data_IF_336988987130
#
_entry.id   IF_336988987130
#
_cell.length_a   1.000
_cell.length_b   1.000
_cell.length_c   1.000
_cell.angle_alpha   90.00
_cell.angle_beta   90.00
_cell.angle_gamma   90.00
#
_symmetry.space_group_name_H-M   'P 1'
#
loop_
_entity.id
_entity.type
_entity.pdbx_description
1 polymer ?
#
# COMPACT_ATOMS: atom_id res chain seq x y z
N UNK A 1 10.03 17.36 -13.35
CA UNK A 1 9.27 16.15 -13.10
C UNK A 1 9.96 15.46 -13.85
N UNK A 2 10.50 14.16 -14.15
CA UNK A 2 11.08 13.04 -15.02
C UNK A 2 10.33 12.65 -15.45
N UNK A 3 10.29 12.68 -16.90
CA UNK A 3 9.59 11.64 -18.14
C UNK A 3 10.45 9.90 -18.01
N UNK A 4 9.92 9.34 -17.94
CA UNK A 4 10.56 7.72 -18.10
C UNK A 4 9.61 7.06 -19.27
N UNK A 5 10.50 6.75 -20.20
CA UNK A 5 9.42 6.21 -22.09
C UNK A 5 9.67 4.68 -21.57
N UNK A 6 8.66 3.68 -21.68
CA UNK A 6 8.82 2.14 -22.60
C UNK A 6 10.09 2.21 -23.28
N UNK A 7 10.87 0.82 -23.36
CA UNK A 7 11.20 0.38 -24.47
C UNK A 7 10.62 -0.41 -24.99
N UNK A 8 10.98 -0.98 -26.59
CA UNK A 8 9.94 -2.09 -27.40
C UNK A 8 9.78 -3.12 -26.88
N UNK A 9 9.59 -3.06 -25.19
CA UNK A 9 9.35 -4.29 -24.76
C UNK A 9 8.22 -3.73 -23.91
N UNK A 10 8.18 -2.84 -23.60
CA UNK A 10 7.14 -1.87 -22.76
C UNK A 10 7.52 -2.11 -21.63
N UNK A 11 8.80 -1.92 -21.31
CA UNK A 11 9.30 -2.05 -19.64
C UNK A 11 9.76 -0.49 -19.33
N UNK A 12 9.59 0.31 -18.25
CA UNK A 12 10.11 1.40 -17.49
C UNK A 12 10.80 0.73 -16.73
N UNK A 13 12.26 1.52 -16.91
CA UNK A 13 13.77 1.52 -15.90
C UNK A 13 13.05 2.49 -14.52
N UNK A 14 13.00 1.87 -13.45
CA UNK A 14 13.02 2.62 -12.34
C UNK A 14 14.43 3.05 -11.64
N UNK A 15 14.73 4.78 -11.41
CA UNK A 15 16.31 5.12 -11.26
C UNK A 15 16.58 4.17 -9.85
N UNK A 16 17.70 4.33 -10.00
CA UNK A 16 18.68 3.31 -8.68
C UNK A 16 18.13 3.81 -7.28
N UNK A 17 18.04 5.84 -7.39
CA UNK A 17 18.13 6.00 -6.30
C UNK A 17 16.41 5.81 -5.51
N UNK A 18 15.34 5.93 -6.33
CA UNK A 18 13.90 5.05 -5.97
C UNK A 18 14.04 3.43 -5.72
N UNK A 19 14.51 2.71 -6.21
CA UNK A 19 15.25 1.13 -6.14
C UNK A 19 15.66 1.32 -4.65
N UNK A 20 16.79 1.99 -4.06
CA UNK A 20 17.38 1.75 -2.76
C UNK A 20 15.88 2.31 -2.22
N UNK A 21 15.54 3.39 -2.27
CA UNK A 21 14.64 3.59 -1.32
C UNK A 21 13.14 2.65 -1.11
N UNK A 22 13.26 1.80 -2.26
CA UNK A 22 11.34 1.33 -2.05
C UNK A 22 11.68 0.24 -2.62
N UNK A 23 12.95 -0.79 -2.83
CA UNK A 23 13.25 -1.91 -2.81
C UNK A 23 13.33 -2.03 -4.83
N UNK A 24 12.78 -3.34 -5.08
CA UNK A 24 12.92 -3.89 -6.19
C UNK A 24 11.87 -4.49 -7.14
N UNK A 25 10.49 -5.06 -6.01
CA UNK A 25 9.66 -5.87 -6.46
C UNK A 25 8.44 -5.11 -5.92
N UNK A 26 7.26 -4.54 -7.29
CA UNK A 26 6.40 -3.72 -7.17
C UNK A 26 5.26 -4.77 -7.51
N UNK A 27 4.21 -4.31 -7.09
CA UNK A 27 2.68 -4.69 -7.47
C UNK A 27 2.14 -3.77 -8.64
N UNK A 28 1.59 -4.02 -9.74
CA UNK A 28 1.60 -2.83 -10.90
C UNK A 28 -0.46 -2.63 -10.20
N UNK A 29 -0.74 -1.98 -10.07
CA UNK A 29 -1.81 -1.36 -9.93
C UNK A 29 -2.65 -0.83 -11.08
N UNK A 30 -3.92 -0.85 -12.15
CA UNK A 30 -4.21 -0.19 -13.20
C UNK A 30 -5.34 0.39 -12.28
N UNK A 31 -5.54 1.70 -12.78
CA UNK A 31 -6.20 3.08 -11.99
C UNK A 31 -6.97 3.81 -13.41
N UNK A 32 -8.03 4.28 -12.93
CA UNK A 32 -8.90 4.58 -14.49
C UNK A 32 -8.09 5.66 -15.43
N UNK A 33 -7.15 6.33 -14.61
CA UNK A 33 -6.12 7.49 -15.18
C UNK A 33 -4.97 6.95 -15.67
N UNK A 34 -4.54 6.01 -15.00
CA UNK A 34 -3.32 5.37 -15.21
C UNK A 34 -2.64 4.28 -14.71
N UNK A 35 -1.36 4.17 -14.36
CA UNK A 35 -0.73 2.82 -13.37
C UNK A 35 -0.06 3.44 -12.41
N UNK A 36 -0.66 2.55 -10.81
CA UNK A 36 0.51 2.83 -9.89
C UNK A 36 1.17 1.90 -9.49
N UNK A 37 2.78 1.77 -9.53
CA UNK A 37 3.83 1.17 -8.80
C UNK A 37 3.82 1.11 -6.99
N UNK A 38 3.13 -0.59 -6.64
CA UNK A 38 3.20 -0.35 -5.17
C UNK A 38 4.36 -1.54 -4.73
N UNK A 39 5.25 -0.65 -4.04
CA UNK A 39 6.50 -1.76 -3.38
C UNK A 39 6.34 -2.55 -2.49
N UNK A 40 6.47 -3.76 -3.06
CA UNK A 40 6.05 -5.01 -2.19
C UNK A 40 7.43 -5.15 -1.22
N UNK A 41 7.30 -5.18 0.15
CA UNK A 41 7.66 -4.99 1.04
C UNK A 41 8.03 -7.43 1.50
N UNK A 42 9.41 -7.18 1.64
CA UNK A 42 10.29 -8.57 1.89
C UNK A 42 8.96 -9.54 2.80
N UNK A 43 8.57 -8.58 3.98
CA UNK A 43 7.88 -9.03 5.15
C UNK A 43 6.53 -7.67 5.25
N UNK A 44 5.52 -8.24 4.48
CA UNK A 44 4.55 -7.17 4.60
C UNK A 44 3.81 -6.31 5.82
N UNK A 45 4.12 -7.45 6.96
CA UNK A 45 3.51 -7.83 8.10
C UNK A 45 4.53 -6.94 8.99
N UNK A 46 5.65 -7.09 9.35
CA UNK A 46 6.64 -5.89 9.72
C UNK A 46 6.23 -4.76 9.46
N UNK A 47 6.33 -4.61 7.96
CA UNK A 47 6.52 -3.47 7.23
C UNK A 47 5.23 -2.60 7.74
N UNK A 48 4.25 -3.01 7.43
CA UNK A 48 2.84 -2.51 7.71
C UNK A 48 3.04 -1.98 9.20
N UNK A 49 3.22 -3.21 10.19
CA UNK A 49 3.30 -2.37 11.63
C UNK A 49 4.36 -1.00 12.18
N UNK A 50 5.75 -1.55 11.37
CA UNK A 50 6.72 -0.12 11.34
C UNK A 50 5.74 1.07 10.95
N UNK A 51 5.22 1.00 9.90
CA UNK A 51 4.86 2.12 9.41
C UNK A 51 3.04 2.39 10.19
N UNK A 52 2.60 2.00 10.72
CA UNK A 52 1.58 1.81 11.89
C UNK A 52 1.45 2.78 13.11
N UNK A 53 0.75 3.11 14.08
CA UNK A 53 1.23 3.85 15.06
C UNK A 53 1.65 3.12 15.91
N UNK A 54 2.50 3.50 17.43
CA UNK A 54 2.52 2.49 18.43
C UNK A 54 1.34 2.36 18.93
N UNK A 55 -0.19 2.50 18.89
CA UNK A 55 -1.35 1.83 19.30
C UNK A 55 -1.71 0.69 18.35
N UNK A 56 -1.64 1.05 17.19
CA UNK A 56 -1.77 0.09 16.01
C UNK A 56 -0.97 -1.23 16.25
N UNK A 57 0.17 -0.88 16.51
CA UNK A 57 1.27 -2.19 16.41
C UNK A 57 1.47 -2.84 17.77
N UNK A 58 0.92 -2.51 19.06
CA UNK A 58 0.71 -2.59 20.30
C UNK A 58 -0.47 -3.27 20.73
N UNK A 59 -1.70 -3.37 19.61
CA UNK A 59 -3.19 -3.94 19.39
C UNK A 59 -2.54 -5.28 19.20
N UNK A 60 -4.04 -6.01 20.25
CA UNK A 60 -3.81 -7.63 19.67
C UNK A 60 -4.47 -7.73 18.51
N UNK A 61 -4.66 -9.17 18.00
CA UNK A 61 -5.65 -9.41 16.79
C UNK A 61 -6.91 -9.29 17.10
N UNK A 62 -7.49 -9.38 18.44
CA UNK A 62 -8.72 -9.39 18.98
C UNK A 62 -9.40 -7.72 18.95
N UNK A 63 -8.91 -6.85 19.23
CA UNK A 63 -8.94 -5.30 19.31
C UNK A 63 -8.55 -4.96 17.36
N UNK A 64 -8.07 -5.23 17.01
CA UNK A 64 -8.54 -4.67 15.17
C UNK A 64 -9.01 -5.63 14.77
N UNK A 65 -9.67 -6.51 15.01
CA UNK A 65 -10.88 -7.07 14.68
C UNK A 65 -12.25 -6.49 14.98
N UNK A 66 -12.09 -6.36 16.56
CA UNK A 66 -13.01 -5.80 17.12
C UNK A 66 -13.66 -3.99 16.31
N UNK A 67 -12.34 -3.30 16.10
CA UNK A 67 -12.45 -2.40 15.65
C UNK A 67 -13.17 -1.76 14.14
N UNK A 68 -12.30 -2.78 13.74
CA UNK A 68 -12.67 -3.35 11.91
C UNK A 68 -13.99 -3.47 12.05
N UNK A 69 -14.88 -4.17 12.65
CA UNK A 69 -15.86 -4.40 12.84
C UNK A 69 -17.19 -3.34 13.21
N UNK A 70 -16.56 -2.42 14.40
CA UNK A 70 -17.23 -1.03 14.47
C UNK A 70 -17.31 0.04 13.47
N UNK A 71 -16.24 0.28 12.88
CA UNK A 71 -15.88 1.05 11.48
C UNK A 71 -16.67 0.53 10.50
N UNK A 72 -16.68 -0.91 9.98
CA UNK A 72 -17.62 -1.41 8.76
C UNK A 72 -18.90 -1.06 9.22
N UNK A 73 -19.61 -1.03 10.25
CA UNK A 73 -20.75 -1.01 10.90
C UNK A 73 -21.29 0.38 10.71
N UNK A 74 -20.34 1.53 11.42
CA UNK A 74 -20.57 3.06 11.48
C UNK A 74 -20.43 3.22 9.82
N UNK A 75 -19.62 3.02 8.95
CA UNK A 75 -19.91 3.16 7.70
C UNK A 75 -21.04 2.54 6.45
N UNK A 76 -21.53 1.36 7.24
CA UNK A 76 -23.06 1.28 6.64
C UNK A 76 -24.57 1.85 7.22
N UNK A 77 -24.36 2.34 8.46
CA UNK A 77 -25.31 3.52 9.15
C UNK A 77 -25.19 4.54 8.40
N UNK A 78 -23.91 5.30 7.81
CA UNK A 78 -23.72 6.19 7.27
C UNK A 78 -24.37 6.72 6.23
N UNK A 79 -24.47 5.57 5.41
CA UNK A 79 -24.80 5.45 4.18
C UNK A 79 -26.03 4.71 3.71
N UNK A 80 -26.86 4.58 4.38
CA UNK A 80 -28.29 3.82 5.01
C UNK A 80 -29.11 5.21 5.23
N UNK A 81 -28.57 6.40 5.63
CA UNK A 81 -29.24 7.52 6.17
C UNK A 81 -29.73 8.67 4.21
#
# INVERSE_FOLDING_TARGET
>A
MTEITTDERGRVTIPKEIRERFGERYRLIELRDGVKLLPVPDDPVSALRAASSDEFTEASMEDLREAGFEEARDQTDEHVR
#
